data_IF_754570886155
#
_entry.id   IF_754570886155
#
_cell.length_a   1.000
_cell.length_b   1.000
_cell.length_c   1.000
_cell.angle_alpha   90.00
_cell.angle_beta   90.00
_cell.angle_gamma   90.00
#
_symmetry.space_group_name_H-M   'P 1'
#
loop_
_entity.id
_entity.type
_entity.pdbx_description
1 polymer ?
#
# COMPACT_ATOMS: atom_id res chain seq x y z
N UNK A 1 -71.40 -35.62 95.27
CA UNK A 1 -70.02 -35.66 95.61
C UNK A 1 -69.55 -35.55 93.97
N UNK A 2 -69.44 -34.29 93.15
CA UNK A 2 -67.91 -34.32 93.12
C UNK A 2 -68.06 -34.22 91.30
N UNK A 3 -68.28 -33.61 90.23
CA UNK A 3 -67.95 -31.92 90.66
C UNK A 3 -66.51 -31.79 89.77
N UNK A 4 -65.74 -32.71 89.82
CA UNK A 4 -64.36 -32.51 89.30
C UNK A 4 -63.81 -33.72 87.84
N UNK A 5 -64.37 -33.33 86.81
CA UNK A 5 -64.07 -34.11 85.46
C UNK A 5 -63.89 -33.78 84.39
N UNK A 6 -64.65 -32.32 84.12
CA UNK A 6 -64.78 -31.19 83.08
C UNK A 6 -63.46 -30.26 83.11
N UNK A 7 -63.18 -29.79 84.06
CA UNK A 7 -62.30 -28.86 84.30
C UNK A 7 -60.62 -29.10 83.92
N UNK A 8 -60.37 -30.58 84.39
CA UNK A 8 -58.92 -31.19 84.18
C UNK A 8 -58.71 -31.42 82.63
N UNK A 9 -59.84 -31.81 81.85
CA UNK A 9 -59.45 -32.48 80.77
C UNK A 9 -59.52 -31.05 79.71
N UNK A 10 -60.17 -30.35 80.10
CA UNK A 10 -60.34 -28.60 79.33
C UNK A 10 -58.64 -28.01 79.51
N UNK A 11 -58.21 -28.36 81.14
CA UNK A 11 -56.91 -27.64 81.14
C UNK A 11 -55.90 -28.00 80.50
N UNK A 12 -55.80 -29.48 79.99
CA UNK A 12 -54.68 -30.67 79.50
C UNK A 12 -54.43 -29.75 78.03
N UNK A 13 -55.81 -29.69 77.40
CA UNK A 13 -55.96 -29.15 76.28
C UNK A 13 -55.19 -28.35 75.83
N UNK A 14 -55.67 -26.52 76.25
CA UNK A 14 -55.11 -25.66 76.20
C UNK A 14 -53.63 -25.17 75.82
N UNK A 15 -52.67 -26.01 77.08
CA UNK A 15 -50.97 -26.05 76.81
C UNK A 15 -50.83 -26.45 74.92
N UNK A 16 -51.66 -27.91 74.56
CA UNK A 16 -51.36 -28.31 73.46
C UNK A 16 -52.15 -27.64 71.77
N UNK A 17 -52.78 -26.61 72.49
CA UNK A 17 -53.07 -25.84 71.61
C UNK A 17 -52.50 -24.76 71.22
N UNK A 18 -52.15 -23.89 72.29
CA UNK A 18 -50.89 -23.41 72.71
C UNK A 18 -49.34 -23.55 71.80
N UNK A 19 -49.29 -24.72 71.79
CA UNK A 19 -48.43 -24.95 71.53
C UNK A 19 -48.33 -25.32 69.99
N UNK A 20 -49.74 -25.82 69.56
CA UNK A 20 -50.20 -26.18 68.11
C UNK A 20 -49.90 -25.16 67.29
N UNK A 21 -51.09 -23.32 67.57
CA UNK A 21 -50.59 -22.34 67.39
C UNK A 21 -49.07 -21.78 67.25
N UNK A 22 -48.65 -22.05 68.43
CA UNK A 22 -47.04 -21.42 68.12
C UNK A 22 -46.25 -22.12 66.42
N UNK A 23 -46.64 -23.58 66.60
CA UNK A 23 -45.92 -23.81 65.21
C UNK A 23 -46.41 -23.60 65.01
N UNK A 24 -47.41 -23.34 63.73
CA UNK A 24 -48.30 -23.15 62.94
C UNK A 24 -47.90 -21.47 62.54
N UNK A 25 -48.23 -20.53 63.67
CA UNK A 25 -47.05 -19.38 63.39
C UNK A 25 -45.87 -19.40 62.98
N UNK A 26 -44.89 -19.92 63.68
CA UNK A 26 -43.06 -20.01 63.23
C UNK A 26 -43.36 -20.22 61.65
N UNK A 27 -44.42 -21.62 61.41
CA UNK A 27 -44.45 -22.06 60.01
C UNK A 27 -44.91 -21.06 58.81
N UNK A 28 -45.91 -20.45 59.46
CA UNK A 28 -46.69 -19.18 58.37
C UNK A 28 -44.97 -17.99 58.29
N UNK A 29 -44.53 -18.02 59.40
CA UNK A 29 -43.51 -16.89 59.06
C UNK A 29 -42.06 -17.23 58.63
N UNK A 30 -41.45 -18.34 58.61
CA UNK A 30 -40.89 -19.04 57.72
C UNK A 30 -41.23 -18.58 56.21
N UNK A 31 -42.53 -19.34 55.66
CA UNK A 31 -42.89 -19.37 54.28
C UNK A 31 -43.24 -17.70 53.63
N UNK A 32 -43.36 -17.13 54.53
CA UNK A 32 -43.48 -15.56 54.87
C UNK A 32 -42.21 -15.25 54.08
N UNK A 33 -40.90 -15.10 55.16
CA UNK A 33 -39.64 -14.85 54.72
C UNK A 33 -38.96 -15.87 53.78
N UNK A 34 -39.38 -16.42 53.26
CA UNK A 34 -38.81 -17.54 52.29
C UNK A 34 -39.52 -16.70 51.01
N UNK A 35 -40.95 -16.31 50.78
CA UNK A 35 -41.46 -15.61 49.90
C UNK A 35 -40.84 -14.64 49.46
N UNK A 36 -40.89 -13.42 50.65
CA UNK A 36 -40.04 -12.54 50.72
C UNK A 36 -38.64 -12.41 50.17
N UNK A 37 -37.99 -13.04 50.72
CA UNK A 37 -36.21 -13.18 50.36
C UNK A 37 -36.33 -14.01 48.58
N UNK A 38 -37.25 -14.65 48.24
CA UNK A 38 -37.53 -15.33 46.95
C UNK A 38 -37.76 -14.09 46.36
N UNK A 39 -38.75 -13.43 46.65
CA UNK A 39 -39.21 -11.94 45.68
C UNK A 39 -38.12 -11.02 45.57
N UNK A 40 -37.19 -11.20 46.08
CA UNK A 40 -36.45 -10.35 46.56
C UNK A 40 -35.57 -10.39 45.71
N UNK A 41 -34.28 -11.66 46.13
CA UNK A 41 -33.45 -12.38 44.59
C UNK A 41 -34.16 -12.12 43.41
N UNK A 42 -35.35 -12.78 43.25
CA UNK A 42 -35.66 -12.45 41.62
C UNK A 42 -35.63 -11.17 40.79
N UNK A 43 -36.44 -10.07 41.69
CA UNK A 43 -36.05 -8.68 41.61
C UNK A 43 -34.85 -8.03 41.39
N UNK A 44 -34.13 -8.44 42.22
CA UNK A 44 -32.73 -8.28 41.98
C UNK A 44 -31.80 -8.78 40.79
N UNK A 45 -32.28 -10.19 40.65
CA UNK A 45 -31.72 -10.66 39.58
C UNK A 45 -32.10 -10.22 38.06
N UNK A 46 -33.37 -10.08 38.29
CA UNK A 46 -34.26 -9.10 37.01
C UNK A 46 -33.57 -8.16 36.19
N UNK A 47 -33.27 -7.41 38.08
CA UNK A 47 -32.40 -5.99 37.78
C UNK A 47 -30.87 -6.03 37.03
N UNK A 48 -30.07 -6.87 37.58
CA UNK A 48 -28.89 -6.88 37.30
C UNK A 48 -28.86 -7.87 36.09
N UNK A 49 -29.70 -8.78 35.57
CA UNK A 49 -29.91 -8.92 34.32
C UNK A 49 -29.81 -8.11 32.74
N UNK A 50 -30.79 -7.25 33.69
CA UNK A 50 -31.08 -5.80 32.79
C UNK A 50 -30.04 -5.09 32.56
N UNK A 51 -29.22 -4.60 33.14
CA UNK A 51 -28.16 -3.76 33.72
C UNK A 51 -27.28 -4.91 32.65
N UNK A 52 -26.84 -6.29 32.88
CA UNK A 52 -26.08 -6.67 32.22
C UNK A 52 -26.19 -6.69 30.47
N UNK A 53 -27.77 -7.01 30.09
CA UNK A 53 -28.03 -6.44 28.52
C UNK A 53 -27.73 -5.19 28.23
N UNK A 54 -28.05 -4.30 29.08
CA UNK A 54 -27.98 -3.07 28.73
C UNK A 54 -26.41 -2.55 28.73
N UNK A 55 -25.51 -2.97 29.07
CA UNK A 55 -23.65 -2.51 29.45
C UNK A 55 -23.51 -3.31 27.80
N UNK A 56 -24.10 -4.78 27.85
CA UNK A 56 -23.41 -5.41 26.73
C UNK A 56 -23.93 -4.91 25.21
N UNK A 57 -25.19 -4.13 25.04
CA UNK A 57 -25.85 -3.33 24.31
C UNK A 57 -24.90 -2.12 24.07
N UNK A 58 -24.59 -1.45 25.22
CA UNK A 58 -23.65 -0.32 24.83
C UNK A 58 -22.48 -0.53 24.14
N UNK A 59 -21.40 -2.04 25.06
CA UNK A 59 -20.50 -2.00 24.75
C UNK A 59 -20.47 -2.19 23.33
N UNK A 60 -21.25 -3.49 22.75
CA UNK A 60 -21.41 -3.62 21.03
C UNK A 60 -21.43 -2.22 20.11
N UNK A 61 -22.78 -1.31 20.81
CA UNK A 61 -22.47 0.10 19.70
C UNK A 61 -21.39 0.57 19.73
N UNK A 62 -20.73 0.79 20.86
CA UNK A 62 -19.09 1.63 21.12
C UNK A 62 -18.19 0.80 19.86
N UNK A 63 -18.55 -0.17 20.09
CA UNK A 63 -17.25 -1.08 19.30
C UNK A 63 -17.77 -1.21 18.15
N UNK A 64 -18.97 -1.32 17.40
CA UNK A 64 -19.57 -1.09 16.12
C UNK A 64 -19.47 0.44 15.34
N UNK A 65 -19.23 1.69 16.28
CA UNK A 65 -19.30 2.65 15.83
C UNK A 65 -17.78 3.19 15.84
N UNK A 66 -17.16 2.53 16.61
CA UNK A 66 -15.40 2.33 16.59
C UNK A 66 -14.75 2.05 15.51
N UNK A 67 -15.63 0.61 14.84
CA UNK A 67 -15.11 0.04 14.03
C UNK A 67 -15.42 0.91 12.75
N UNK A 68 -16.70 1.21 12.59
CA UNK A 68 -17.22 1.73 11.41
C UNK A 68 -16.21 3.58 11.27
N UNK A 69 -16.00 3.78 12.50
CA UNK A 69 -14.92 4.90 12.19
C UNK A 69 -13.75 4.81 11.60
N UNK A 70 -12.80 3.86 11.93
CA UNK A 70 -11.73 3.00 11.51
C UNK A 70 -11.43 2.91 10.35
N UNK A 71 -12.53 2.01 9.67
CA UNK A 71 -13.00 1.70 8.36
C UNK A 71 -13.15 3.01 7.62
N UNK A 72 -13.70 3.88 8.41
CA UNK A 72 -13.65 5.11 7.29
C UNK A 72 -12.33 6.05 6.71
N UNK A 73 -12.35 5.64 8.17
CA UNK A 73 -10.76 6.35 8.18
C UNK A 73 -9.50 5.47 7.41
N UNK A 74 -9.34 4.44 7.25
CA UNK A 74 -8.63 3.54 6.46
C UNK A 74 -9.13 3.61 5.07
N UNK A 75 -10.43 3.80 4.88
CA UNK A 75 -10.55 4.05 3.49
C UNK A 75 -10.53 5.53 2.83
N UNK A 76 -10.89 6.30 3.77
CA UNK A 76 -10.11 7.70 3.53
C UNK A 76 -8.85 7.79 3.05
N UNK A 77 -7.61 7.02 4.00
CA UNK A 77 -6.15 7.64 4.08
C UNK A 77 -5.94 6.18 2.41
N UNK A 78 -6.81 5.48 2.52
CA UNK A 78 -6.76 4.58 0.68
C UNK A 78 -6.86 4.96 0.12
N UNK A 79 -8.04 6.01 -0.10
CA UNK A 79 -8.29 6.85 -1.36
C UNK A 79 -7.02 8.07 -1.45
N UNK A 80 -6.81 8.53 -0.41
CA UNK A 80 -5.83 9.62 -0.74
C UNK A 80 -4.41 9.32 -1.13
N UNK A 81 -3.88 7.76 -0.51
CA UNK A 81 -3.15 7.64 -1.55
C UNK A 81 -2.98 7.02 -2.75
N UNK A 82 -4.63 6.12 -3.18
CA UNK A 82 -4.57 6.04 -4.30
C UNK A 82 -4.73 7.52 -5.77
N UNK A 83 -5.44 8.75 -5.13
CA UNK A 83 -5.38 9.86 -5.93
C UNK A 83 -3.96 10.32 -5.41
N UNK A 84 -2.87 10.74 -5.02
CA UNK A 84 -1.72 10.73 -5.07
C UNK A 84 -0.72 9.77 -5.93
N UNK A 85 -1.15 8.88 -6.21
CA UNK A 85 -0.31 7.60 -7.27
C UNK A 85 -0.65 8.09 -8.22
N UNK A 86 -2.38 8.12 -8.09
CA UNK A 86 -2.67 8.26 -9.88
C UNK A 86 -2.39 9.82 -10.55
N UNK A 87 -2.09 10.77 -10.08
CA UNK A 87 -1.77 11.82 -9.76
C UNK A 87 -0.03 11.61 -10.36
N UNK A 88 0.73 10.92 -9.61
CA UNK A 88 1.97 10.86 -9.57
C UNK A 88 2.16 10.20 -11.22
N UNK A 89 1.14 9.09 -11.81
CA UNK A 89 1.40 8.28 -13.03
C UNK A 89 1.06 9.23 -13.97
N UNK A 90 -0.14 10.12 -13.87
CA UNK A 90 -0.65 10.76 -14.90
C UNK A 90 0.43 11.72 -15.82
N UNK A 91 1.43 12.71 -14.28
CA UNK A 91 2.43 13.10 -14.76
C UNK A 91 3.41 12.57 -15.78
N UNK A 92 4.00 11.26 -15.20
CA UNK A 92 4.88 10.48 -15.68
C UNK A 92 4.69 10.26 -17.02
N UNK A 93 3.27 9.97 -17.50
CA UNK A 93 2.87 9.70 -19.28
C UNK A 93 3.11 11.08 -19.78
N UNK A 94 2.94 12.12 -18.92
CA UNK A 94 2.70 13.46 -19.29
C UNK A 94 3.82 13.65 -20.08
N UNK A 95 5.37 13.27 -18.78
CA UNK A 95 6.33 13.67 -19.34
C UNK A 95 6.86 13.14 -20.26
N UNK A 96 6.59 11.69 -20.33
CA UNK A 96 7.00 10.84 -21.45
C UNK A 96 6.28 11.35 -22.73
N UNK A 97 5.61 11.48 -22.63
CA UNK A 97 4.68 11.89 -24.36
C UNK A 97 5.36 12.97 -24.86
N UNK A 98 5.85 14.20 -23.97
CA UNK A 98 6.18 15.07 -24.26
C UNK A 98 7.81 14.70 -24.91
N UNK A 99 8.56 13.77 -23.87
CA UNK A 99 9.61 13.15 -24.33
C UNK A 99 9.95 12.98 -25.74
N UNK A 100 8.89 11.72 -25.84
CA UNK A 100 8.58 11.18 -27.04
C UNK A 100 8.28 12.26 -28.17
N UNK A 101 7.29 13.60 -28.31
CA UNK A 101 7.02 14.33 -29.37
C UNK A 101 8.47 15.01 -29.28
N UNK A 102 9.39 15.13 -28.71
CA UNK A 102 10.82 16.34 -28.71
C UNK A 102 11.26 15.15 -29.99
N UNK A 103 11.34 13.86 -29.58
CA UNK A 103 12.39 12.77 -30.04
C UNK A 103 11.76 12.74 -31.65
N UNK A 104 10.16 12.49 -32.07
CA UNK A 104 10.04 12.89 -33.26
C UNK A 104 9.99 13.66 -33.83
N UNK A 105 10.12 15.00 -33.29
CA UNK A 105 10.54 16.05 -33.96
C UNK A 105 11.47 16.22 -34.15
N UNK A 106 12.91 15.99 -33.43
CA UNK A 106 14.02 15.81 -33.56
C UNK A 106 14.83 14.72 -34.97
N UNK A 107 13.98 13.69 -34.72
CA UNK A 107 14.76 12.50 -35.49
C UNK A 107 14.05 13.01 -37.30
N UNK A 108 13.09 14.05 -37.06
CA UNK A 108 12.36 13.93 -38.10
C UNK A 108 13.43 14.93 -39.09
N UNK A 109 13.91 15.95 -38.27
CA UNK A 109 14.94 17.12 -38.53
C UNK A 109 16.25 16.61 -38.97
N UNK A 110 17.04 15.48 -38.76
CA UNK A 110 18.07 14.83 -38.92
C UNK A 110 17.91 14.66 -40.33
N UNK A 111 17.41 14.27 -41.09
CA UNK A 111 17.85 14.41 -42.50
C UNK A 111 17.90 15.83 -43.49
N UNK A 112 17.37 16.62 -42.53
CA UNK A 112 16.96 18.08 -43.38
C UNK A 112 19.20 18.88 -42.24
N UNK A 113 19.56 18.22 -41.51
CA UNK A 113 20.54 18.94 -41.18
C UNK A 113 21.80 18.00 -41.70
N UNK A 114 21.61 17.11 -42.15
CA UNK A 114 22.88 15.88 -42.16
C UNK A 114 23.31 16.28 -43.77
N UNK A 115 22.59 16.47 -45.03
CA UNK A 115 22.52 16.10 -46.23
C UNK A 115 23.80 17.70 -46.97
N UNK A 116 23.77 18.55 -46.07
CA UNK A 116 24.18 20.08 -46.64
C UNK A 116 24.96 20.67 -45.49
N UNK A 117 26.31 21.24 -45.89
CA UNK A 117 26.77 22.63 -45.21
C UNK A 117 27.16 23.84 -45.88
N UNK A 118 27.23 24.83 -45.18
CA UNK A 118 27.83 26.62 -45.82
C UNK A 118 28.86 27.05 -44.92
N UNK A 119 30.24 27.11 -45.77
CA UNK A 119 30.99 27.41 -44.99
C UNK A 119 31.21 29.27 -44.75
N UNK A 120 29.95 29.98 -44.75
CA UNK A 120 29.76 31.06 -44.61
C UNK A 120 28.35 31.56 -44.85
N UNK A 121 27.60 32.61 -44.23
CA UNK A 121 26.22 32.68 -44.35
C UNK A 121 25.67 32.87 -45.86
N UNK A 122 26.58 33.69 -46.53
CA UNK A 122 26.52 33.69 -47.89
C UNK A 122 26.71 32.80 -48.73
N UNK A 123 26.95 32.02 -48.63
CA UNK A 123 28.25 30.74 -49.54
C UNK A 123 26.91 30.05 -49.83
N UNK A 124 27.06 29.82 -51.25
CA UNK A 124 26.25 28.37 -52.10
C UNK A 124 26.00 27.05 -50.76
N UNK A 125 25.17 26.38 -50.80
CA UNK A 125 25.22 25.03 -49.99
C UNK A 125 25.97 24.09 -50.49
N UNK A 126 26.58 23.18 -50.16
CA UNK A 126 27.77 22.24 -50.12
C UNK A 126 27.31 20.61 -49.63
N UNK A 127 27.46 19.34 -50.43
CA UNK A 127 27.28 18.23 -49.95
C UNK A 127 28.16 18.00 -48.44
N UNK A 128 27.41 17.71 -47.70
CA UNK A 128 28.20 17.16 -46.34
C UNK A 128 29.48 16.47 -46.80
N UNK A 129 31.11 16.78 -46.00
CA UNK A 129 31.99 15.49 -46.29
C UNK A 129 31.44 14.24 -45.64
N UNK A 130 32.36 13.14 -46.83
CA UNK A 130 32.28 11.90 -45.45
C UNK A 130 32.99 11.73 -44.37
N UNK A 131 31.88 11.05 -43.64
CA UNK A 131 32.47 11.28 -41.80
C UNK A 131 32.72 9.97 -42.20
N UNK A 132 33.44 8.90 -41.28
CA UNK A 132 33.56 7.53 -41.60
C UNK A 132 33.88 7.23 -39.72
N UNK A 133 32.87 6.48 -39.20
CA UNK A 133 33.41 6.04 -38.04
C UNK A 133 34.01 4.61 -38.08
N UNK A 134 35.08 4.51 -37.23
CA UNK A 134 36.03 3.10 -37.46
C UNK A 134 35.15 2.43 -36.47
N UNK A 135 35.48 0.69 -36.63
CA UNK A 135 34.69 -0.51 -36.17
C UNK A 135 34.81 -0.14 -34.17
N UNK A 136 36.41 0.55 -33.97
CA UNK A 136 37.13 0.80 -32.63
C UNK A 136 35.98 2.04 -32.33
N UNK A 137 35.49 3.03 -32.77
CA UNK A 137 34.72 4.02 -32.01
C UNK A 137 33.38 3.47 -32.07
N UNK A 138 32.86 2.48 -32.78
CA UNK A 138 31.33 1.74 -32.52
C UNK A 138 31.57 0.41 -31.09
N UNK A 139 32.86 0.42 -31.10
CA UNK A 139 33.20 -0.82 -29.83
C UNK A 139 32.81 -0.35 -28.59
N UNK A 140 33.59 1.13 -28.67
CA UNK A 140 33.76 1.82 -27.55
C UNK A 140 32.15 2.55 -26.86
N UNK A 141 31.66 2.97 -28.07
CA UNK A 141 30.48 3.69 -28.14
C UNK A 141 29.18 2.44 -27.07
N UNK A 142 29.70 1.11 -27.87
CA UNK A 142 28.10 0.27 -27.94
C UNK A 142 28.75 -0.51 -26.09
N UNK A 143 29.95 -0.28 -25.59
CA UNK A 143 30.66 -0.72 -24.37
C UNK A 143 30.28 0.26 -23.17
N UNK A 144 30.21 1.37 -23.88
CA UNK A 144 29.91 3.05 -22.90
C UNK A 144 28.13 2.75 -22.81
N UNK A 145 27.37 2.33 -23.99
CA UNK A 145 25.35 2.22 -23.94
C UNK A 145 24.75 0.95 -23.36
N UNK A 146 26.28 -0.74 -22.87
CA UNK A 146 25.91 -1.21 -22.23
C UNK A 146 25.21 -2.47 -23.62
N UNK A 147 25.55 -1.37 -24.71
CA UNK A 147 24.82 -2.49 -25.85
C UNK A 147 25.95 -3.77 -26.15
N UNK A 148 26.88 -3.13 -25.40
CA UNK A 148 28.29 -4.68 -25.70
C UNK A 148 28.52 -4.75 -24.05
N UNK A 149 28.88 -5.85 -23.84
CA UNK A 149 29.28 -6.56 -22.43
C UNK A 149 31.06 -7.01 -22.68
N UNK A 150 31.63 -6.61 -21.74
CA UNK A 150 33.13 -6.27 -22.02
C UNK A 150 33.32 -7.66 -21.94
N UNK A 151 34.37 -8.37 -22.99
CA UNK A 151 34.79 -9.32 -23.26
C UNK A 151 35.96 -9.75 -21.95
N UNK A 152 35.84 -10.54 -21.56
CA UNK A 152 37.04 -10.49 -20.20
C UNK A 152 38.34 -10.46 -20.71
N UNK A 153 39.30 -10.07 -20.41
CA UNK A 153 40.35 -9.36 -20.44
C UNK A 153 41.11 -10.81 -20.93
N UNK A 154 41.21 -11.50 -22.40
CA UNK A 154 42.20 -12.30 -22.17
C UNK A 154 43.86 -12.13 -22.30
N UNK A 155 44.50 -12.15 -21.19
CA UNK A 155 46.29 -11.60 -20.91
C UNK A 155 46.54 -12.76 -21.98
N UNK A 156 46.45 -13.36 -22.82
CA UNK A 156 47.47 -14.47 -23.47
C UNK A 156 47.40 -14.23 -24.77
N UNK A 157 46.86 -12.89 -25.48
CA UNK A 157 46.81 -12.86 -26.88
C UNK A 157 48.42 -12.20 -27.28
N UNK A 158 48.96 -12.79 -28.65
CA UNK A 158 49.82 -12.94 -28.93
C UNK A 158 50.18 -11.51 -30.15
N UNK A 159 50.77 -11.06 -30.32
CA UNK A 159 51.20 -10.04 -30.72
C UNK A 159 50.88 -9.63 -32.03
N UNK A 160 51.35 -10.29 -33.40
CA UNK A 160 50.20 -10.77 -34.15
C UNK A 160 48.71 -10.50 -34.40
N UNK A 161 48.13 -11.30 -33.14
CA UNK A 161 46.46 -10.90 -33.08
C UNK A 161 45.98 -9.77 -32.30
N UNK A 162 47.01 -9.21 -31.87
CA UNK A 162 46.72 -7.78 -31.11
C UNK A 162 46.93 -6.76 -32.16
N UNK A 163 47.99 -6.99 -33.31
CA UNK A 163 48.29 -6.28 -34.39
C UNK A 163 46.82 -6.22 -35.04
N UNK A 164 46.62 -7.59 -35.44
CA UNK A 164 45.07 -7.43 -36.67
C UNK A 164 44.07 -7.01 -35.77
N UNK A 165 44.15 -7.46 -34.42
CA UNK A 165 42.45 -6.37 -34.04
C UNK A 165 43.11 -5.21 -34.20
N UNK A 166 43.94 -4.63 -33.91
CA UNK A 166 43.52 -3.16 -33.90
C UNK A 166 43.74 -2.82 -35.36
N UNK A 167 44.29 -3.45 -36.46
CA UNK A 167 43.95 -2.90 -37.77
C UNK A 167 42.51 -3.06 -37.87
N UNK A 168 42.03 -3.88 -37.67
CA UNK A 168 39.86 -4.17 -37.49
C UNK A 168 39.77 -3.04 -37.04
N UNK A 169 39.58 -2.90 -35.79
CA UNK A 169 38.94 -1.72 -35.20
C UNK A 169 39.10 -0.06 -35.99
N UNK A 170 40.66 -0.07 -36.77
CA UNK A 170 40.47 0.75 -38.09
C UNK A 170 39.76 0.86 -38.85
N UNK A 171 38.68 -0.08 -39.37
CA UNK A 171 37.90 -0.28 -40.73
C UNK A 171 36.94 0.52 -40.51
N UNK A 172 36.27 0.98 -41.81
CA UNK A 172 34.90 1.74 -41.87
C UNK A 172 34.03 0.57 -40.98
N UNK A 173 32.77 1.30 -40.01
CA UNK A 173 31.99 0.58 -39.79
C UNK A 173 30.39 1.00 -40.36
N UNK A 174 30.88 1.06 -41.37
CA UNK A 174 29.17 1.41 -41.98
C UNK A 174 28.25 2.25 -41.41
N UNK A 175 28.78 2.80 -40.45
CA UNK A 175 27.85 3.54 -39.46
C UNK A 175 27.33 4.88 -40.30
N UNK A 176 26.48 5.63 -40.04
CA UNK A 176 26.07 7.13 -40.86
C UNK A 176 26.18 7.81 -39.65
N UNK A 177 26.54 9.42 -39.96
CA UNK A 177 26.61 10.26 -39.04
C UNK A 177 24.83 10.58 -38.77
N UNK A 178 23.93 10.30 -39.81
CA UNK A 178 22.22 10.30 -39.30
C UNK A 178 21.67 9.36 -38.74
N UNK A 179 22.55 7.83 -38.55
CA UNK A 179 22.20 6.52 -37.72
C UNK A 179 22.81 7.43 -36.55
N UNK A 180 24.03 7.76 -36.25
CA UNK A 180 24.51 8.23 -35.12
C UNK A 180 23.68 9.44 -34.12
N UNK A 181 23.03 10.22 -34.58
CA UNK A 181 21.81 11.23 -34.02
C UNK A 181 20.82 10.84 -33.87
N UNK A 182 20.09 10.04 -34.43
CA UNK A 182 19.33 9.12 -34.38
C UNK A 182 19.21 8.63 -33.01
N UNK A 183 20.02 7.43 -33.08
CA UNK A 183 20.56 7.06 -31.69
C UNK A 183 20.71 7.88 -30.66
N UNK A 184 21.93 9.05 -30.94
CA UNK A 184 21.98 10.16 -29.79
C UNK A 184 20.04 10.75 -28.88
N UNK A 185 19.36 11.11 -30.22
CA UNK A 185 18.22 11.71 -29.73
C UNK A 185 17.10 10.52 -29.04
N UNK A 186 17.77 9.55 -29.30
CA UNK A 186 17.00 8.21 -28.96
C UNK A 186 17.15 7.75 -27.22
N UNK A 187 18.51 8.07 -27.42
CA UNK A 187 19.51 7.70 -25.98
C UNK A 187 18.98 8.95 -24.73
N UNK A 188 19.16 10.01 -25.53
CA UNK A 188 18.65 11.11 -24.64
C UNK A 188 16.95 11.08 -24.26
N UNK A 189 16.52 10.62 -24.91
CA UNK A 189 14.89 10.58 -24.27
C UNK A 189 15.33 9.20 -23.59
N UNK A 190 15.50 8.34 -23.12
CA UNK A 190 15.57 7.41 -22.53
C UNK A 190 16.09 7.44 -21.08
N UNK A 191 17.31 8.16 -21.42
CA UNK A 191 17.83 9.11 -20.11
C UNK A 191 16.91 10.28 -19.16
N UNK A 192 16.15 10.68 -19.89
CA UNK A 192 15.43 12.15 -19.45
C UNK A 192 13.83 11.26 -19.27
N UNK A 193 13.64 10.10 -19.40
CA UNK A 193 12.70 9.44 -18.67
C UNK A 193 12.97 8.33 -17.62
N UNK A 194 14.22 7.85 -17.61
CA UNK A 194 14.86 7.51 -16.36
C UNK A 194 14.87 8.69 -15.33
N UNK A 195 14.96 9.85 -15.94
CA UNK A 195 15.59 10.86 -14.64
C UNK A 195 13.92 11.14 -14.08
N UNK A 196 12.97 11.26 -14.76
CA UNK A 196 11.85 11.51 -14.29
C UNK A 196 10.76 10.72 -13.58
N UNK A 197 11.22 9.38 -13.97
CA UNK A 197 10.61 8.02 -13.12
C UNK A 197 11.22 7.95 -11.94
N UNK A 198 12.99 8.81 -11.58
CA UNK A 198 13.94 8.96 -10.29
C UNK A 198 13.01 9.71 -9.49
N UNK A 199 12.61 10.76 -10.20
CA UNK A 199 12.11 12.11 -9.32
C UNK A 199 10.98 11.80 -9.11
N UNK A 200 10.23 11.49 -9.68
CA UNK A 200 8.73 11.09 -9.34
C UNK A 200 8.72 10.06 -8.10
N UNK A 201 9.68 9.30 -8.11
CA UNK A 201 9.63 8.14 -6.94
C UNK A 201 10.11 8.92 -5.89
N UNK A 202 11.12 9.63 -5.75
CA UNK A 202 11.76 10.24 -4.59
C UNK A 202 10.43 11.46 -3.99
N UNK A 203 9.68 12.03 -5.01
CA UNK A 203 8.21 12.73 -4.55
C UNK A 203 7.34 11.61 -4.12
N UNK A 204 7.26 10.60 -4.08
CA UNK A 204 5.94 9.59 -3.62
C UNK A 204 7.15 9.30 -2.55
N UNK A 205 8.02 8.92 -1.92
CA UNK A 205 8.65 8.36 -0.55
C UNK A 205 8.85 9.61 -0.03
N UNK A 206 9.48 10.74 -0.15
CA UNK A 206 9.29 12.08 0.54
C UNK A 206 8.32 12.63 0.60
N UNK A 207 6.95 12.52 0.46
CA UNK A 207 5.67 12.91 0.04
C UNK A 207 5.61 14.06 -0.41
N UNK A 208 5.97 14.05 -0.81
CA UNK A 208 6.11 15.88 -2.34
C UNK A 208 5.23 16.30 -2.91
#
# INVERSE_FOLDING_TARGET
>A
MSGLTLRSVLAGLAPLLLIGAAVLMVEAMQRAEYRKGYQLAQSEGAQALEQLRRQHAEAETERAQSAEASAKQAAKALQTEQARNDQLANDLAAQQRQHRATTDRLTGEIARVNDLYRGALDAPPKPLPACVFTRGFVRVWDEATGARVPEAENTGRAAAQVAEGQATEQLDSGLSQGAFLDHHVRYAEQCRNTAAQLDLLIDAVEGK
#
